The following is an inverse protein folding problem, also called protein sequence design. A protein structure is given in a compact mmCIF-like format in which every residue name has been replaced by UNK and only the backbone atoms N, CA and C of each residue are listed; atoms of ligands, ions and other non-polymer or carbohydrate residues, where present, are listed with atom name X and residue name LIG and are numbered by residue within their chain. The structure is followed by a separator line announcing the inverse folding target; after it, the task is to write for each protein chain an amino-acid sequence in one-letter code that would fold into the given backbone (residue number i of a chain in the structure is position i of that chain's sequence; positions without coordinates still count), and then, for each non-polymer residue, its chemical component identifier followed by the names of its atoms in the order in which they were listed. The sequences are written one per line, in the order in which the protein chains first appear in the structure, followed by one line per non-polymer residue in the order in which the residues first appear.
data_IF_095596606650
#
_entry.id   IF_095596606650
#
_cell.length_a   1.000
_cell.length_b   1.000
_cell.length_c   1.000
_cell.angle_alpha   90.00
_cell.angle_beta   90.00
_cell.angle_gamma   90.00
#
_symmetry.space_group_name_H-M   'P 1'
#
loop_
_entity.id
_entity.type
_entity.pdbx_description
1 polymer ?
#
# COMPACT_ATOMS: atom_id res chain seq x y z
N UNK A 1 40.14 17.64 -51.33
CA UNK A 1 40.69 17.84 -50.23
C UNK A 1 40.25 19.70 -49.94
N UNK A 2 39.73 19.29 -49.10
CA UNK A 2 39.17 20.48 -48.45
C UNK A 2 38.97 19.74 -46.70
N UNK A 3 39.12 20.24 -45.61
CA UNK A 3 39.15 20.32 -44.30
C UNK A 3 38.09 21.13 -43.83
N UNK A 4 36.99 20.66 -43.06
CA UNK A 4 36.15 20.84 -42.27
C UNK A 4 36.35 20.85 -40.79
N UNK A 5 36.70 22.21 -40.16
CA UNK A 5 37.01 22.40 -38.95
C UNK A 5 36.12 22.49 -38.18
N UNK A 6 35.82 21.32 -37.20
CA UNK A 6 34.94 21.34 -36.04
C UNK A 6 34.98 22.31 -34.89
N UNK A 7 34.17 23.22 -34.49
CA UNK A 7 34.12 24.29 -33.58
C UNK A 7 34.53 23.94 -31.90
N UNK A 8 35.48 24.32 -31.21
CA UNK A 8 35.81 24.10 -29.61
C UNK A 8 34.52 24.51 -28.71
N UNK A 9 34.30 23.29 -27.79
CA UNK A 9 33.10 23.57 -26.84
C UNK A 9 34.26 24.24 -25.59
N UNK A 10 33.36 25.46 -24.71
CA UNK A 10 34.01 26.16 -23.96
C UNK A 10 33.18 26.81 -23.17
N UNK A 11 32.56 26.42 -21.64
CA UNK A 11 31.94 27.49 -20.54
C UNK A 11 30.33 27.31 -20.67
N UNK A 12 30.18 25.72 -19.64
CA UNK A 12 29.08 26.18 -18.95
C UNK A 12 29.29 26.29 -17.43
N UNK A 13 29.18 27.40 -16.79
CA UNK A 13 29.41 27.84 -15.38
C UNK A 13 29.05 27.29 -14.30
N UNK A 14 29.79 26.83 -13.26
CA UNK A 14 29.83 26.04 -12.04
C UNK A 14 29.59 26.72 -10.64
N UNK A 15 28.57 26.74 -9.93
CA UNK A 15 28.51 27.20 -8.25
C UNK A 15 27.80 28.23 -8.24
N UNK A 16 26.54 28.33 -7.51
CA UNK A 16 26.51 27.45 -6.25
C UNK A 16 26.66 28.50 -4.99
N UNK A 17 24.90 28.74 -4.51
CA UNK A 17 24.36 29.62 -3.65
C UNK A 17 24.70 28.79 -2.47
N UNK A 18 25.81 29.88 -1.33
CA UNK A 18 25.59 29.36 -0.19
C UNK A 18 24.81 30.44 1.02
N UNK A 19 23.68 29.38 1.55
CA UNK A 19 22.75 29.69 2.16
C UNK A 19 22.97 28.56 3.76
N UNK A 20 23.14 29.52 5.11
CA UNK A 20 23.46 29.29 6.24
C UNK A 20 22.77 30.40 6.83
N UNK A 21 21.91 29.75 8.08
CA UNK A 21 21.48 30.49 9.72
C UNK A 21 20.41 30.28 9.79
N UNK A 22 20.08 28.80 10.21
CA UNK A 22 19.68 28.65 12.00
C UNK A 22 18.00 29.37 12.39
N UNK A 23 17.50 28.09 13.44
CA UNK A 23 17.25 28.46 14.42
C UNK A 23 15.34 28.30 14.34
N UNK A 24 14.91 27.37 14.76
CA UNK A 24 13.50 27.27 15.62
C UNK A 24 13.61 26.38 16.90
N UNK A 25 13.01 26.52 17.82
CA UNK A 25 12.99 25.72 19.73
C UNK A 25 11.63 24.63 19.21
N UNK A 26 12.46 23.80 20.13
CA UNK A 26 11.14 22.42 20.62
C UNK A 26 10.23 23.42 21.84
N UNK A 27 9.11 23.06 21.19
CA UNK A 27 8.05 23.49 22.31
C UNK A 27 6.76 21.50 22.48
N UNK A 28 6.63 21.19 23.12
CA UNK A 28 5.77 19.91 23.49
C UNK A 28 4.60 20.24 23.98
N UNK A 29 3.46 20.12 23.47
CA UNK A 29 2.24 20.39 23.58
C UNK A 29 1.39 19.44 25.13
N UNK A 30 0.63 20.10 26.11
CA UNK A 30 -0.19 19.59 26.97
C UNK A 30 -0.43 18.55 26.66
N UNK A 31 -0.84 17.37 28.11
CA UNK A 31 -1.55 16.42 28.08
C UNK A 31 -2.18 16.44 28.67
N UNK A 32 -4.19 16.29 28.22
CA UNK A 32 -5.11 16.50 28.97
C UNK A 32 -5.12 15.57 29.81
N UNK A 33 -6.04 16.14 31.14
CA UNK A 33 -6.38 15.88 32.44
C UNK A 33 -7.18 15.08 32.69
N UNK A 34 -7.24 13.79 33.04
CA UNK A 34 -8.57 12.77 33.33
C UNK A 34 -8.89 13.07 34.88
N UNK A 35 -10.46 13.33 33.90
CA UNK A 35 -11.71 13.41 35.21
C UNK A 35 -12.28 12.63 35.72
N UNK A 36 -12.32 12.11 37.40
CA UNK A 36 -12.94 11.64 37.86
C UNK A 36 -14.16 11.88 38.19
N UNK A 37 -15.19 10.51 37.85
CA UNK A 37 -16.50 10.20 38.51
C UNK A 37 -18.02 10.61 38.18
N UNK A 38 -18.67 9.74 38.90
CA UNK A 38 -18.84 9.01 39.80
C UNK A 38 -20.23 7.33 39.44
N UNK A 39 -19.90 6.79 40.75
CA UNK A 39 -20.03 5.86 40.81
C UNK A 39 -21.62 5.37 41.19
N UNK A 40 -22.12 4.09 41.15
CA UNK A 40 -23.37 3.88 41.14
C UNK A 40 -24.47 3.48 42.19
N UNK A 41 -25.64 3.37 41.90
CA UNK A 41 -26.57 2.99 43.07
C UNK A 41 -28.05 2.98 42.31
N UNK A 42 -28.99 2.32 42.65
CA UNK A 42 -29.16 1.16 43.10
C UNK A 42 -31.04 0.79 42.68
N UNK A 43 -31.07 -0.61 42.57
CA UNK A 43 -32.49 -1.60 43.35
C UNK A 43 -33.98 -1.62 42.28
N UNK A 44 -33.91 -2.46 41.66
CA UNK A 44 -35.21 -2.99 41.26
C UNK A 44 -36.44 -3.14 42.13
N UNK A 45 -37.86 -2.86 41.46
CA UNK A 45 -38.71 -4.19 41.89
C UNK A 45 -39.07 -4.69 40.59
N UNK A 46 -39.14 -6.45 41.38
CA UNK A 46 -40.37 -7.13 40.02
C UNK A 46 -41.66 -6.85 40.31
N UNK A 47 -42.40 -7.49 38.95
CA UNK A 47 -43.92 -7.49 38.87
C UNK A 47 -43.89 -8.65 37.91
N UNK A 48 -44.59 -9.76 38.62
CA UNK A 48 -45.40 -10.57 38.15
C UNK A 48 -46.43 -10.68 36.72
N UNK A 49 -46.72 -10.93 35.87
CA UNK A 49 -47.50 -11.03 34.90
C UNK A 49 -47.80 -11.86 33.79
N UNK A 50 -47.93 -13.36 33.81
CA UNK A 50 -48.38 -13.85 32.49
C UNK A 50 -47.98 -14.28 31.13
N UNK A 51 -47.89 -15.04 30.90
CA UNK A 51 -47.92 -15.98 29.09
C UNK A 51 -49.15 -15.79 28.60
N UNK A 52 -48.84 -15.18 27.53
CA UNK A 52 -49.30 -16.29 25.98
C UNK A 52 -48.47 -16.78 24.99
N UNK A 53 -48.08 -17.94 24.52
CA UNK A 53 -47.98 -18.55 23.55
C UNK A 53 -46.73 -18.86 23.02
N UNK A 54 -46.07 -19.54 23.13
CA UNK A 54 -44.76 -19.91 22.49
C UNK A 54 -44.98 -21.02 21.09
N UNK A 55 -44.51 -19.69 20.14
CA UNK A 55 -44.57 -20.58 19.22
C UNK A 55 -43.06 -21.31 18.73
N UNK A 56 -43.02 -22.09 18.69
CA UNK A 56 -41.86 -23.27 17.93
C UNK A 56 -40.43 -22.45 17.98
N UNK A 57 -39.46 -22.35 18.35
CA UNK A 57 -37.87 -21.63 17.64
C UNK A 57 -38.34 -22.38 16.31
N UNK A 58 -37.52 -22.25 15.66
CA UNK A 58 -37.00 -21.91 14.43
C UNK A 58 -35.85 -22.79 14.73
N UNK A 59 -34.81 -23.63 14.17
CA UNK A 59 -33.61 -24.40 14.55
C UNK A 59 -32.53 -23.29 14.12
N UNK A 60 -32.33 -22.96 15.05
CA UNK A 60 -30.70 -22.11 15.43
C UNK A 60 -30.37 -21.70 13.85
N UNK A 61 -30.11 -20.52 13.48
CA UNK A 61 -29.26 -20.37 12.03
C UNK A 61 -27.94 -20.18 12.83
N UNK A 62 -27.09 -20.98 12.90
CA UNK A 62 -25.45 -21.07 12.57
C UNK A 62 -24.97 -19.57 12.67
N UNK A 63 -24.23 -19.23 13.55
CA UNK A 63 -23.63 -17.67 13.68
C UNK A 63 -22.86 -17.61 12.33
N UNK A 64 -23.15 -16.63 11.55
CA UNK A 64 -22.57 -16.46 10.38
C UNK A 64 -21.22 -16.44 10.38
N UNK A 65 -20.33 -17.08 9.48
CA UNK A 65 -19.52 -16.98 9.20
C UNK A 65 -18.34 -15.89 8.28
N UNK A 66 -19.64 -14.45 8.87
CA UNK A 66 -19.23 -12.98 8.63
C UNK A 66 -18.00 -13.08 9.26
N UNK A 67 -16.88 -12.40 8.75
CA UNK A 67 -15.67 -12.08 9.07
C UNK A 67 -15.06 -13.09 9.59
N UNK A 68 -14.40 -14.38 9.02
CA UNK A 68 -13.19 -14.72 8.84
C UNK A 68 -12.73 -13.41 8.33
N UNK A 69 -11.77 -13.23 9.66
CA UNK A 69 -10.62 -11.91 9.27
C UNK A 69 -9.79 -12.72 8.26
N UNK A 70 -9.41 -12.65 7.27
CA UNK A 70 -9.27 -12.95 6.13
C UNK A 70 -7.36 -12.38 6.31
N UNK A 71 -6.29 -13.15 7.11
CA UNK A 71 -5.35 -12.53 7.17
C UNK A 71 -4.65 -13.12 5.26
N UNK A 72 -4.20 -11.87 4.99
CA UNK A 72 -4.58 -11.64 3.67
C UNK A 72 -3.28 -12.55 3.07
N UNK A 73 -3.42 -13.43 2.71
CA UNK A 73 -2.37 -14.53 2.24
C UNK A 73 -0.65 -14.02 1.91
N UNK A 74 0.09 -14.71 1.96
CA UNK A 74 1.89 -13.85 1.87
C UNK A 74 1.43 -14.36 0.24
N UNK A 75 2.13 -13.24 -0.36
CA UNK A 75 2.29 -13.12 -2.27
C UNK A 75 2.76 -14.82 -2.84
N UNK A 76 4.23 -15.16 -2.25
CA UNK A 76 4.99 -15.75 -1.83
C UNK A 76 6.12 -15.49 -2.55
N UNK A 77 7.09 -16.23 -2.07
CA UNK A 77 8.72 -15.82 -2.23
C UNK A 77 9.30 -15.65 -3.92
N UNK A 78 8.28 -16.31 -4.65
CA UNK A 78 8.75 -16.24 -5.61
C UNK A 78 8.10 -15.35 -6.67
N UNK A 79 6.65 -14.82 -5.98
CA UNK A 79 6.52 -13.72 -6.32
C UNK A 79 7.33 -11.87 -5.92
N UNK A 80 8.06 -12.22 -5.39
CA UNK A 80 8.93 -11.25 -4.89
C UNK A 80 10.26 -11.17 -5.42
N UNK A 81 10.38 -12.34 -6.14
CA UNK A 81 11.85 -12.54 -6.54
C UNK A 81 11.50 -12.50 -7.96
N UNK A 82 10.49 -12.51 -8.35
CA UNK A 82 10.12 -12.38 -9.89
C UNK A 82 10.17 -10.28 -9.77
N UNK A 83 8.97 -9.78 -9.06
CA UNK A 83 9.30 -8.33 -8.73
C UNK A 83 10.31 -7.98 -8.81
N UNK A 84 11.65 -7.96 -7.76
CA UNK A 84 12.88 -7.63 -7.16
C UNK A 84 13.45 -7.87 -9.35
N UNK A 85 13.50 -8.91 -9.67
CA UNK A 85 13.68 -8.88 -10.96
C UNK A 85 13.46 -7.87 -12.36
N UNK A 86 12.12 -7.99 -12.30
CA UNK A 86 10.93 -6.79 -13.18
C UNK A 86 11.57 -5.53 -13.00
N UNK A 87 11.81 -4.90 -11.91
CA UNK A 87 12.18 -3.81 -11.36
C UNK A 87 13.20 -3.50 -12.14
N UNK A 88 14.34 -4.22 -12.28
CA UNK A 88 15.60 -4.02 -13.31
C UNK A 88 16.75 -3.84 -11.87
N UNK A 89 16.38 -3.61 -10.46
CA UNK A 89 17.29 -3.33 -9.47
C UNK A 89 17.34 -4.73 -8.56
N UNK A 90 18.29 -5.15 -8.79
CA UNK A 90 18.18 -6.58 -7.36
C UNK A 90 19.31 -6.62 -6.75
N UNK A 91 18.98 -6.92 -5.72
CA UNK A 91 20.28 -7.72 -4.49
C UNK A 91 21.18 -8.32 -4.97
N UNK A 92 22.80 -8.39 -5.20
CA UNK A 92 23.27 -9.45 -5.56
C UNK A 92 23.12 -10.49 -4.47
N UNK A 93 23.58 -11.50 -5.03
CA UNK A 93 23.68 -13.27 -4.55
C UNK A 93 22.28 -13.97 -5.20
N UNK A 94 22.56 -14.89 -4.94
CA UNK A 94 21.60 -16.29 -4.95
C UNK A 94 20.33 -15.87 -4.38
N UNK A 95 18.90 -16.45 -4.88
CA UNK A 95 17.40 -16.26 -4.18
C UNK A 95 17.42 -16.26 -2.49
N UNK A 96 18.22 -17.15 -1.85
CA UNK A 96 17.91 -17.07 -0.59
C UNK A 96 18.17 -15.59 0.28
N UNK A 97 19.89 -15.04 -0.34
CA UNK A 97 19.89 -14.30 -0.20
C UNK A 97 19.28 -12.67 -0.72
N UNK A 98 18.82 -13.24 -1.82
CA UNK A 98 17.90 -11.84 -2.22
C UNK A 98 16.71 -11.66 -1.06
N UNK A 99 16.26 -12.51 -0.64
CA UNK A 99 15.25 -12.76 0.33
C UNK A 99 14.96 -12.49 1.33
N UNK A 100 16.44 -12.46 2.01
CA UNK A 100 17.24 -12.16 3.03
C UNK A 100 16.85 -10.58 3.25
N UNK A 101 17.68 -10.05 2.11
CA UNK A 101 17.59 -8.97 2.10
C UNK A 101 16.55 -8.26 1.77
N UNK A 102 15.87 -8.68 0.78
CA UNK A 102 13.85 -7.85 0.90
C UNK A 102 13.48 -7.82 1.96
N UNK A 103 13.53 -8.59 2.69
CA UNK A 103 12.76 -8.78 4.26
C UNK A 103 11.50 -8.81 3.88
N UNK A 104 10.69 -10.17 2.83
CA UNK A 104 9.52 -9.97 2.73
C UNK A 104 8.20 -10.22 3.53
N UNK A 105 7.11 -9.54 4.01
CA UNK A 105 6.45 -9.95 5.14
C UNK A 105 5.23 -9.96 4.34
N UNK A 106 3.79 -11.19 4.88
CA UNK A 106 2.41 -11.13 4.81
C UNK A 106 2.07 -9.48 5.37
N UNK A 107 2.21 -8.62 4.66
CA UNK A 107 1.49 -7.19 5.20
C UNK A 107 1.48 -6.40 3.30
N UNK A 108 0.47 -5.33 3.74
CA UNK A 108 0.31 -4.21 2.81
C UNK A 108 0.31 -2.95 3.90
N UNK A 109 1.06 -2.09 3.45
CA UNK A 109 1.70 -0.99 3.63
C UNK A 109 1.32 0.39 3.01
N UNK A 110 0.39 1.10 3.76
CA UNK A 110 -0.45 1.88 4.31
C UNK A 110 -1.27 0.97 4.71
N UNK A 111 -1.96 -0.16 5.77
CA UNK A 111 -2.85 -1.12 5.63
C UNK A 111 -4.46 -0.36 5.46
N UNK A 112 -4.76 0.75 5.72
CA UNK A 112 -6.22 1.72 5.41
C UNK A 112 -6.44 1.01 3.76
N UNK A 113 -5.53 0.66 3.51
CA UNK A 113 -5.79 1.15 1.08
C UNK A 113 -6.73 0.03 1.56
N UNK A 114 -6.18 -1.26 2.06
CA UNK A 114 -6.53 -2.87 2.14
C UNK A 114 -7.81 -3.60 3.10
N UNK A 115 -7.62 -2.55 4.03
CA UNK A 115 -8.67 -2.47 5.12
C UNK A 115 -10.28 -2.63 4.31
N UNK A 116 -10.77 -3.71 4.92
CA UNK A 116 -12.07 -3.78 4.66
C UNK A 116 -12.18 -4.55 3.14
N UNK A 117 -11.57 -5.05 2.55
CA UNK A 117 -11.32 -5.07 0.76
C UNK A 117 -10.99 -7.00 1.27
N UNK A 118 -11.60 -7.41 0.21
CA UNK A 118 -10.58 -8.98 -0.27
C UNK A 118 -10.14 -9.13 -0.87
N UNK A 119 -9.00 -9.04 0.46
CA UNK A 119 -7.81 -9.25 -0.06
C UNK A 119 -6.80 -10.96 -0.53
N UNK A 120 -7.18 -11.16 -1.59
CA UNK A 120 -6.03 -12.73 -2.59
C UNK A 120 -4.77 -12.43 -1.87
N UNK A 121 -3.66 -12.02 -1.67
CA UNK A 121 -2.61 -12.17 -1.45
C UNK A 121 -2.24 -9.97 -0.97
N UNK A 122 -1.31 -10.50 0.36
CA UNK A 122 -0.42 -9.56 0.22
C UNK A 122 1.26 -9.60 0.42
N UNK A 123 2.44 -8.81 0.09
CA UNK A 123 3.34 -8.76 0.23
C UNK A 123 3.72 -7.52 0.37
N UNK A 124 4.77 -7.21 1.51
CA UNK A 124 5.87 -5.96 1.78
C UNK A 124 6.88 -6.62 1.88
N UNK A 125 8.03 -5.76 0.83
CA UNK A 125 9.69 -6.38 0.76
C UNK A 125 10.09 -5.04 0.49
N UNK A 126 11.38 -4.57 0.88
CA UNK A 126 12.42 -3.99 0.52
C UNK A 126 13.01 -3.97 -0.79
N UNK A 127 13.03 -3.07 -1.56
CA UNK A 127 13.42 -2.80 -3.04
C UNK A 127 14.83 -1.67 -3.22
N UNK A 128 15.67 -1.77 -3.85
CA UNK A 128 16.82 -1.35 -4.17
C UNK A 128 16.51 -0.06 -4.98
N UNK A 129 16.60 1.30 -4.43
CA UNK A 129 16.63 1.99 -5.14
C UNK A 129 17.75 3.08 -6.09
N UNK A 130 17.98 3.21 -6.94
CA UNK A 130 19.40 3.85 -7.61
C UNK A 130 20.68 3.65 -6.65
N UNK A 131 21.20 2.68 -7.48
CA UNK A 131 23.24 2.75 -7.02
C UNK A 131 23.55 3.11 -6.23
N UNK A 132 23.21 3.18 -4.86
CA UNK A 132 23.48 3.45 -3.88
C UNK A 132 23.19 2.51 -2.66
N UNK A 133 23.35 2.50 -1.44
CA UNK A 133 22.83 1.93 -0.26
C UNK A 133 21.39 2.72 0.50
N UNK A 134 20.17 2.36 -0.14
CA UNK A 134 19.05 3.05 -0.26
C UNK A 134 18.25 1.84 -0.53
N UNK A 135 16.84 1.75 0.17
CA UNK A 135 15.89 1.01 -0.22
C UNK A 135 14.61 1.68 -0.01
N UNK A 136 13.36 1.30 -0.89
CA UNK A 136 11.97 1.64 -0.81
C UNK A 136 11.29 0.52 -0.27
N UNK A 137 10.08 0.74 0.73
CA UNK A 137 9.36 -0.03 0.80
C UNK A 137 8.03 -0.46 -0.01
N UNK A 138 7.97 -1.36 -0.65
CA UNK A 138 7.44 -1.76 -1.67
C UNK A 138 6.21 -2.74 -1.36
N UNK A 139 5.04 -2.63 -1.05
CA UNK A 139 3.89 -2.99 -0.58
C UNK A 139 3.23 -3.54 -2.07
N UNK A 140 2.85 -5.24 -2.25
CA UNK A 140 1.78 -5.05 -3.51
C UNK A 140 1.01 -6.09 -2.28
N UNK A 141 -0.67 -5.59 -3.08
CA UNK A 141 -1.80 -6.24 -2.74
C UNK A 141 -2.95 -6.65 -4.00
N UNK A 142 -3.21 -7.87 -4.04
CA UNK A 142 -4.30 -8.60 -4.82
C UNK A 142 -5.30 -8.44 -4.43
N UNK A 143 -6.75 -7.47 -4.62
CA UNK A 143 -7.78 -7.51 -4.24
C UNK A 143 -8.64 -8.07 -5.10
N UNK A 144 -9.80 -9.18 -4.75
CA UNK A 144 -10.77 -9.85 -5.39
C UNK A 144 -11.56 -8.72 -6.23
N UNK A 145 -11.86 -8.95 -7.54
CA UNK A 145 -12.66 -8.43 -8.19
C UNK A 145 -13.88 -9.02 -8.33
N UNK A 146 -14.26 -9.80 -7.49
CA UNK A 146 -15.84 -10.48 -7.67
C UNK A 146 -17.10 -9.57 -8.09
N UNK A 147 -18.07 -10.10 -8.79
CA UNK A 147 -19.18 -9.57 -8.62
C UNK A 147 -19.03 -8.11 -9.47
N UNK A 148 -17.72 -8.14 -10.63
CA UNK A 148 -17.32 -6.79 -11.89
C UNK A 148 -17.63 -5.59 -11.00
N UNK A 149 -16.94 -5.33 -10.01
CA UNK A 149 -16.79 -3.95 -9.12
C UNK A 149 -15.49 -3.41 -9.22
N UNK A 150 -14.39 -4.20 -9.75
CA UNK A 150 -13.30 -3.56 -10.51
C UNK A 150 -12.89 -2.48 -10.50
N UNK A 151 -14.09 -1.61 -11.33
CA UNK A 151 -14.33 -0.12 -11.96
C UNK A 151 -14.63 0.71 -10.12
N UNK A 152 -15.10 -0.06 -9.33
CA UNK A 152 -15.15 0.91 -8.51
C UNK A 152 -14.45 0.83 -7.25
N UNK A 153 -13.89 -0.60 -7.32
CA UNK A 153 -12.39 -0.87 -6.23
C UNK A 153 -11.67 0.41 -7.05
N UNK A 154 -11.36 0.74 -8.28
CA UNK A 154 -10.12 1.70 -8.57
C UNK A 154 -10.96 2.84 -8.41
N UNK A 155 -12.26 3.26 -8.36
CA UNK A 155 -12.71 5.08 -8.35
C UNK A 155 -12.51 4.81 -6.64
N UNK A 156 -12.85 3.85 -5.64
CA UNK A 156 -12.70 3.74 -4.20
C UNK A 156 -10.96 4.22 -3.86
N UNK A 157 -10.60 3.41 -4.20
CA UNK A 157 -8.62 3.39 -4.01
C UNK A 157 -8.20 4.92 -4.83
N UNK A 158 -8.76 5.88 -5.78
CA UNK A 158 -8.56 7.10 -6.45
C UNK A 158 -8.83 7.41 -5.27
N UNK A 159 -10.24 7.69 -4.94
CA UNK A 159 -10.74 8.73 -3.97
C UNK A 159 -10.08 8.58 -2.24
N UNK A 160 -9.52 7.23 -1.95
CA UNK A 160 -8.89 7.70 -1.03
C UNK A 160 -7.46 8.23 -1.33
N UNK A 161 -6.91 7.86 -2.47
CA UNK A 161 -5.41 8.48 -2.66
C UNK A 161 -5.45 10.00 -2.27
N UNK A 162 -6.69 10.63 -2.80
CA UNK A 162 -6.34 12.00 -2.75
C UNK A 162 -7.10 12.72 -1.86
N UNK A 163 -7.51 11.69 -1.22
CA UNK A 163 -8.00 12.10 0.53
C UNK A 163 -6.63 11.89 1.08
N UNK A 164 -5.84 11.27 1.56
CA UNK A 164 -4.98 11.24 1.95
C UNK A 164 -3.52 11.69 0.80
N UNK A 165 -3.81 13.20 0.16
CA UNK A 165 -2.88 13.94 -0.21
C UNK A 165 -1.82 12.94 -1.26
N UNK A 166 -2.39 12.14 -1.63
CA UNK A 166 -1.39 11.75 -2.84
C UNK A 166 -2.16 12.76 -3.82
N UNK A 167 -1.43 12.83 -5.25
CA UNK A 167 -2.22 13.85 -6.40
C UNK A 167 -2.12 12.33 -7.68
N UNK A 168 -2.93 12.45 -8.59
CA UNK A 168 -2.60 12.00 -9.38
C UNK A 168 -2.08 12.27 -10.66
N UNK A 169 -1.26 11.32 -10.97
CA UNK A 169 -0.37 11.40 -11.65
C UNK A 169 -0.69 11.03 -13.17
N UNK A 170 -1.10 11.03 -14.60
CA UNK A 170 -1.14 10.25 -15.78
C UNK A 170 0.02 10.56 -16.11
N UNK A 171 0.62 9.04 -17.24
CA UNK A 171 -0.60 8.52 -18.16
C UNK A 171 0.68 7.16 -18.55
N UNK A 172 -0.26 6.20 -17.78
CA UNK A 172 0.50 4.53 -18.15
C UNK A 172 -0.20 3.31 -17.85
N UNK A 173 -0.13 2.42 -18.18
CA UNK A 173 -1.33 1.37 -18.18
C UNK A 173 -1.66 0.95 -16.74
N UNK A 174 -1.29 1.88 -15.82
CA UNK A 174 -2.13 1.96 -14.60
C UNK A 174 -2.33 3.43 -14.16
N UNK A 175 -3.31 3.40 -12.86
CA UNK A 175 -3.81 5.14 -12.17
C UNK A 175 -2.59 4.83 -11.32
N UNK A 176 -1.93 6.06 -11.55
CA UNK A 176 -0.62 6.53 -10.72
C UNK A 176 -1.44 7.65 -9.29
N UNK A 177 -0.82 7.38 -8.43
CA UNK A 177 -1.01 8.78 -7.48
C UNK A 177 0.15 9.16 -6.89
N UNK A 178 0.69 10.27 -7.00
CA UNK A 178 2.16 10.37 -5.67
C UNK A 178 1.99 11.34 -4.41
N UNK A 179 2.37 11.19 -4.10
CA UNK A 179 2.60 12.22 -2.76
C UNK A 179 4.35 12.68 -2.43
N UNK A 180 4.18 13.76 -2.47
CA UNK A 180 5.47 14.71 -2.62
C UNK A 180 5.71 15.02 -0.99
N UNK A 181 7.41 14.60 -1.11
CA UNK A 181 8.19 14.98 0.34
C UNK A 181 8.55 16.47 0.17
N UNK A 182 9.20 16.74 1.24
CA UNK A 182 9.71 18.16 1.84
C UNK A 182 10.75 18.96 0.84
N UNK A 183 11.02 18.26 -0.31
CA UNK A 183 12.27 18.62 -1.00
C UNK A 183 11.85 18.28 -2.53
N UNK A 184 10.20 18.12 -2.70
CA UNK A 184 9.88 18.28 -4.14
C UNK A 184 10.14 16.85 -4.76
N UNK A 185 10.84 15.46 -3.76
CA UNK A 185 11.09 14.58 -4.59
C UNK A 185 9.58 13.61 -4.10
N UNK A 186 9.45 12.73 -4.70
CA UNK A 186 8.29 11.92 -4.45
C UNK A 186 8.45 11.13 -3.30
N UNK A 187 8.12 11.47 -2.28
CA UNK A 187 7.83 10.90 -1.08
C UNK A 187 7.41 9.34 -1.31
N UNK A 188 6.21 8.70 -1.94
CA UNK A 188 5.82 7.63 -1.88
C UNK A 188 4.81 7.56 -3.53
N UNK A 189 4.64 6.47 -3.80
CA UNK A 189 3.58 6.35 -5.16
C UNK A 189 2.57 5.39 -4.56
N UNK A 190 0.96 5.29 -5.23
CA UNK A 190 0.49 4.33 -5.03
C UNK A 190 -0.46 4.03 -6.56
N UNK A 191 0.10 3.08 -6.75
CA UNK A 191 -0.23 2.46 -8.45
C UNK A 191 -1.77 1.45 -8.24
N UNK A 192 -2.44 1.62 -9.42
CA UNK A 192 -3.55 0.32 -8.95
C UNK A 192 -4.09 0.10 -10.76
N UNK A 193 -4.73 -1.11 -10.70
CA UNK A 193 -4.82 -1.47 -11.97
C UNK A 193 -5.61 -2.57 -11.50
N UNK A 194 -6.46 -2.93 -13.04
CA UNK A 194 -7.15 -4.22 -13.06
C UNK A 194 -6.11 -5.48 -13.89
N UNK A 195 -6.37 -6.40 -13.42
CA UNK A 195 -5.21 -7.23 -13.98
C UNK A 195 -4.97 -8.00 -15.60
N UNK A 196 -6.30 -7.86 -15.89
CA UNK A 196 -6.51 -8.25 -17.37
C UNK A 196 -6.90 -7.46 -18.18
N UNK A 197 -6.81 -5.70 -18.09
CA UNK A 197 -7.04 -4.49 -19.20
C UNK A 197 -5.41 -4.56 -20.06
N UNK A 198 -4.62 -4.67 -19.97
CA UNK A 198 -3.28 -4.96 -20.44
C UNK A 198 -2.24 -5.69 -19.63
N UNK A 199 -1.56 -6.70 -20.16
CA UNK A 199 -1.03 -8.13 -19.67
C UNK A 199 0.30 -7.12 -19.77
N UNK A 200 0.30 -6.12 -18.89
CA UNK A 200 2.07 -5.67 -18.48
C UNK A 200 2.33 -7.54 -17.67
N UNK A 201 4.39 -7.48 -17.15
CA UNK A 201 4.99 -7.85 -16.82
C UNK A 201 4.36 -8.36 -16.05
N UNK A 202 3.85 -7.47 -14.59
CA UNK A 202 3.56 -7.90 -13.14
C UNK A 202 2.14 -8.32 -13.46
N UNK A 203 1.17 -8.20 -14.27
CA UNK A 203 -0.14 -8.68 -14.32
C UNK A 203 0.51 -10.62 -14.68
N UNK A 204 1.37 -10.46 -15.51
CA UNK A 204 1.35 -12.12 -15.44
C UNK A 204 2.30 -12.92 -14.70
N UNK A 205 2.84 -12.63 -13.67
CA UNK A 205 3.64 -12.30 -12.06
C UNK A 205 2.52 -12.89 -11.34
N UNK A 206 1.71 -12.03 -11.47
CA UNK A 206 0.22 -12.28 -10.08
C UNK A 206 -0.40 -13.68 -10.80
N UNK A 207 -0.41 -13.35 -12.22
CA UNK A 207 -1.50 -15.06 -12.58
C UNK A 207 -0.81 -16.44 -12.08
N UNK A 208 0.57 -16.41 -12.64
CA UNK A 208 1.71 -17.10 -12.70
C UNK A 208 1.72 -17.56 -11.33
N UNK A 209 1.51 -16.72 -10.25
CA UNK A 209 2.85 -17.00 -9.26
C UNK A 209 1.50 -16.60 -7.91
N UNK A 210 0.17 -16.45 -8.04
CA UNK A 210 -1.07 -15.96 -7.44
C UNK A 210 -2.41 -17.02 -7.37
N UNK A 211 -3.15 -16.63 -6.45
CA UNK A 211 -4.77 -17.25 -6.87
C UNK A 211 -5.55 -16.31 -7.61
N UNK A 212 -4.47 -15.31 -8.27
CA UNK A 212 -5.07 -14.10 -8.96
C UNK A 212 -6.33 -14.17 -10.00
N UNK A 213 -6.97 -13.60 -10.28
CA UNK A 213 -7.86 -13.47 -11.68
C UNK A 213 -8.30 -12.68 -12.53
N UNK A 214 -8.48 -12.34 -13.55
CA UNK A 214 -7.89 -11.22 -14.86
C UNK A 214 -9.07 -9.97 -14.15
N UNK A 215 -10.34 -10.32 -13.42
CA UNK A 215 -11.08 -9.17 -12.94
C UNK A 215 -10.30 -8.83 -11.84
N UNK A 216 -9.28 -9.16 -10.90
CA UNK A 216 -8.50 -8.58 -9.71
C UNK A 216 -8.15 -7.68 -10.08
N UNK A 217 -7.56 -6.36 -8.90
CA UNK A 217 -7.62 -5.34 -8.80
C UNK A 217 -6.37 -5.69 -8.47
N UNK A 218 -5.08 -5.16 -8.26
CA UNK A 218 -3.38 -5.20 -8.40
C UNK A 218 -3.30 -3.46 -7.49
N UNK A 219 -2.93 -3.17 -6.68
CA UNK A 219 -2.83 -2.34 -5.91
C UNK A 219 -0.73 -2.46 -5.10
N UNK A 220 -0.44 -1.38 -5.98
CA UNK A 220 1.49 -1.57 -5.67
C UNK A 220 0.97 -0.09 -4.55
N UNK A 221 2.26 0.14 -3.16
CA UNK A 221 2.55 1.40 -2.76
C UNK A 221 3.52 1.06 -2.82
N UNK A 222 4.50 1.88 -3.07
CA UNK A 222 6.03 2.54 -2.77
C UNK A 222 6.09 3.83 -1.78
N UNK A 223 6.78 2.95 -1.02
CA UNK A 223 7.34 4.56 0.41
C UNK A 223 8.67 4.33 -0.03
N UNK A 224 9.57 5.92 -0.19
CA UNK A 224 10.66 5.72 -0.28
C UNK A 224 11.30 6.61 0.82
N UNK A 225 10.94 6.98 1.63
CA UNK A 225 10.89 7.19 3.31
C UNK A 225 11.39 6.46 4.21
N UNK A 226 12.12 5.38 3.66
CA UNK A 226 12.65 4.66 4.60
C UNK A 226 14.19 3.95 4.26
N UNK A 227 14.74 5.14 4.78
CA UNK A 227 16.12 5.59 5.03
C UNK A 227 16.65 5.17 6.56
#
# INVERSE_FOLDING_TARGET
MAPMRSPPLAALALAALLALGLSSCLAPPPQPEAGDGPAPAATAPAATGAAPTAAAPDPTAAPDASAAQHDPGYCGDAFVLSQLELSGWTWAGDDEARLEAARPVAAFHPEEVVEGREVVCSTTFLMPVDGQAGAASYSVAIIAGQGGDAALALEELAAWAEANAYLPRGEGDYIEHVRMGHDSLIAAKLMFRVVGDAISATDALALEHTDAHPEDVIVTHVDFGVS
#
